data_IF_495519133176
#
_entry.id   IF_495519133176
#
_cell.length_a   1.000
_cell.length_b   1.000
_cell.length_c   1.000
_cell.angle_alpha   90.00
_cell.angle_beta   90.00
_cell.angle_gamma   90.00
#
_symmetry.space_group_name_H-M   'P 1'
#
loop_
_entity.id
_entity.type
_entity.pdbx_description
1 polymer ?
#
# COMPACT_ATOMS: atom_id res chain seq x y z
N UNK A 1 -16.93 -9.60 22.36
CA UNK A 1 -15.36 -9.22 21.87
C UNK A 1 -15.85 -9.01 20.67
N UNK A 2 -14.99 -7.80 20.51
CA UNK A 2 -15.06 -6.98 18.55
C UNK A 2 -13.95 -7.58 17.91
N UNK A 3 -14.07 -8.71 16.94
CA UNK A 3 -13.05 -9.08 15.97
C UNK A 3 -12.83 -7.99 15.00
N UNK A 4 -12.43 -7.02 15.22
CA UNK A 4 -11.80 -6.03 14.77
C UNK A 4 -10.56 -7.12 13.59
N UNK A 5 -11.27 -7.11 12.34
CA UNK A 5 -10.00 -7.96 11.24
C UNK A 5 -9.87 -6.53 10.84
N UNK A 6 -8.60 -6.49 11.39
CA UNK A 6 -7.41 -5.36 10.94
C UNK A 6 -7.57 -5.23 9.54
N UNK A 7 -7.85 -4.19 9.00
CA UNK A 7 -8.10 -3.59 7.51
C UNK A 7 -7.24 -4.57 6.88
N UNK A 8 -7.27 -4.69 5.26
CA UNK A 8 -6.68 -5.56 5.05
C UNK A 8 -4.68 -4.91 4.56
N UNK A 9 -5.12 -3.37 4.34
CA UNK A 9 -3.99 -2.80 3.70
C UNK A 9 -3.03 -2.44 5.31
N UNK A 10 -3.36 -2.63 6.85
CA UNK A 10 -2.81 -2.52 7.54
C UNK A 10 -1.73 -3.91 8.23
N UNK A 11 -1.89 -4.84 7.82
CA UNK A 11 -1.73 -6.22 7.57
C UNK A 11 -0.50 -5.76 6.46
N UNK A 12 -0.34 -5.44 5.39
CA UNK A 12 0.29 -5.07 3.81
C UNK A 12 1.21 -4.05 4.79
N UNK A 13 1.38 -3.06 5.54
CA UNK A 13 2.45 -2.15 5.52
C UNK A 13 2.85 -2.95 6.40
N UNK A 14 2.23 -3.33 7.70
CA UNK A 14 3.14 -4.14 8.43
C UNK A 14 3.68 -5.35 8.16
N UNK A 15 3.55 -5.96 7.26
CA UNK A 15 4.23 -6.82 6.52
C UNK A 15 5.33 -6.41 5.71
N UNK A 16 5.11 -5.53 4.78
CA UNK A 16 6.22 -4.50 4.20
C UNK A 16 7.14 -4.04 5.32
N UNK A 17 6.76 -3.28 6.46
CA UNK A 17 8.10 -2.93 7.48
C UNK A 17 8.91 -4.00 8.13
N UNK A 18 7.89 -5.11 8.72
CA UNK A 18 8.68 -6.30 9.03
C UNK A 18 9.75 -6.89 7.87
N UNK A 19 9.46 -6.87 6.19
CA UNK A 19 10.12 -7.07 5.21
C UNK A 19 11.41 -6.14 5.33
N UNK A 20 11.14 -4.80 5.04
CA UNK A 20 12.11 -3.94 5.41
C UNK A 20 13.60 -3.86 6.64
N UNK A 21 12.59 -3.95 7.67
CA UNK A 21 13.66 -4.09 8.83
C UNK A 21 14.45 -5.52 8.54
N UNK A 22 13.84 -6.48 8.18
CA UNK A 22 14.81 -8.09 8.20
C UNK A 22 15.66 -8.09 6.89
N UNK A 23 15.25 -7.05 5.70
CA UNK A 23 16.43 -6.37 4.59
C UNK A 23 17.16 -6.04 5.47
N UNK A 24 17.10 -4.92 6.11
CA UNK A 24 18.35 -4.14 6.88
C UNK A 24 18.92 -4.84 7.65
N UNK A 25 18.16 -6.12 8.21
CA UNK A 25 19.56 -7.28 8.78
C UNK A 25 19.87 -8.43 8.04
N UNK A 26 19.68 -8.73 6.70
CA UNK A 26 20.47 -9.34 5.42
C UNK A 26 19.42 -11.09 5.87
N UNK A 27 18.52 -10.42 6.80
CA UNK A 27 17.85 -12.08 6.96
C UNK A 27 16.81 -12.59 5.97
N UNK A 28 16.52 -11.74 4.84
CA UNK A 28 15.11 -11.79 3.87
C UNK A 28 15.71 -12.97 3.02
N UNK A 29 14.81 -13.21 2.44
CA UNK A 29 15.07 -13.63 0.93
C UNK A 29 14.68 -13.06 -0.51
N UNK A 30 15.27 -12.71 -1.34
CA UNK A 30 14.77 -12.32 -2.67
C UNK A 30 12.89 -11.98 -3.01
N UNK A 31 12.89 -13.67 -2.49
CA UNK A 31 11.45 -14.19 -3.29
C UNK A 31 10.95 -13.53 -1.97
N UNK A 32 10.80 -13.20 -0.77
CA UNK A 32 9.83 -12.50 0.27
C UNK A 32 9.32 -11.34 -0.48
N UNK A 33 10.50 -10.82 -0.72
CA UNK A 33 10.11 -9.05 -1.05
C UNK A 33 9.32 -9.23 -2.33
N UNK A 34 9.85 -9.72 -3.57
CA UNK A 34 8.94 -10.50 -4.93
C UNK A 34 7.47 -10.44 -4.37
N UNK A 35 7.59 -10.98 -2.93
CA UNK A 35 5.76 -11.79 -2.97
C UNK A 35 5.02 -10.36 -2.28
N UNK A 36 5.36 -9.72 -1.40
CA UNK A 36 5.30 -8.70 -1.13
C UNK A 36 5.05 -7.50 -1.78
N UNK A 37 5.90 -7.04 -2.93
CA UNK A 37 5.65 -5.85 -3.57
C UNK A 37 4.31 -6.71 -5.16
N UNK A 38 4.56 -7.82 -5.15
CA UNK A 38 3.27 -8.58 -6.09
C UNK A 38 1.76 -8.04 -5.73
N UNK A 39 1.73 -8.87 -3.98
CA UNK A 39 0.85 -8.81 -3.66
C UNK A 39 0.58 -6.84 -3.20
N UNK A 40 0.86 -5.98 -2.99
CA UNK A 40 0.90 -4.68 -3.07
C UNK A 40 0.38 -3.84 -4.45
N UNK A 41 0.93 -4.41 -5.90
CA UNK A 41 0.18 -4.10 -6.90
C UNK A 41 -0.98 -4.79 -6.75
N UNK A 42 -1.49 -6.39 -6.62
CA UNK A 42 -2.59 -6.89 -6.86
C UNK A 42 -3.89 -5.99 -5.56
N UNK A 43 -3.38 -5.62 -4.55
CA UNK A 43 -4.05 -5.57 -3.37
C UNK A 43 -5.10 -4.58 -3.97
N UNK A 44 -6.31 -4.24 -3.63
CA UNK A 44 -7.12 -3.17 -4.00
C UNK A 44 -7.18 -2.13 -2.49
N UNK A 45 -6.53 -0.78 -2.61
CA UNK A 45 -6.48 -0.64 -1.35
C UNK A 45 -6.81 1.39 -1.97
N UNK A 46 -7.71 1.69 -0.93
CA UNK A 46 -8.18 3.24 -1.45
C UNK A 46 -6.81 4.10 -1.95
N UNK A 47 -6.84 4.89 -2.85
CA UNK A 47 -5.59 5.71 -3.55
C UNK A 47 -5.21 6.80 -2.52
N UNK A 48 -5.64 7.15 -1.30
CA UNK A 48 -5.24 7.77 -0.16
C UNK A 48 -4.44 6.90 0.71
N UNK A 49 -4.87 5.44 0.53
CA UNK A 49 -3.37 4.52 1.67
C UNK A 49 -2.46 4.76 0.89
N UNK A 50 -3.01 4.54 -0.54
CA UNK A 50 -1.71 3.62 -1.68
C UNK A 50 -0.63 4.45 -1.79
N UNK A 51 -1.32 5.99 -1.72
CA UNK A 51 -0.11 6.91 -1.99
C UNK A 51 0.78 7.34 -0.94
N UNK A 52 0.20 7.21 0.20
CA UNK A 52 0.73 7.27 1.95
C UNK A 52 1.69 6.51 2.05
N UNK A 53 1.11 4.79 1.59
CA UNK A 53 2.48 3.72 1.33
C UNK A 53 3.64 4.01 0.07
N UNK A 54 3.12 4.67 -0.70
CA UNK A 54 4.43 5.40 -1.86
C UNK A 54 4.74 6.13 -1.20
N UNK A 55 4.48 7.36 -0.24
CA UNK A 55 5.48 8.12 0.07
C UNK A 55 6.37 7.76 1.15
N UNK A 56 5.49 6.85 2.22
CA UNK A 56 6.63 5.68 3.21
C UNK A 56 7.55 5.14 3.31
N UNK A 57 7.29 4.43 1.26
CA UNK A 57 8.23 3.21 0.83
C UNK A 57 8.83 3.91 -0.08
N UNK A 58 9.22 5.43 0.25
CA UNK A 58 10.03 6.57 -1.60
C UNK A 58 11.38 5.66 -1.66
N UNK A 59 11.72 5.14 -0.26
CA UNK A 59 13.21 4.75 -0.36
C UNK A 59 13.42 3.15 -0.32
N UNK A 60 12.61 2.43 -0.54
CA UNK A 60 13.08 0.70 -0.85
C UNK A 60 13.67 0.83 -2.41
N UNK A 61 13.06 1.26 -3.14
CA UNK A 61 14.07 0.82 -4.36
C UNK A 61 15.37 1.18 -4.01
N UNK A 62 16.11 2.44 -3.77
CA UNK A 62 17.76 2.72 -3.24
C UNK A 62 18.14 1.77 -2.07
N UNK A 63 17.72 1.48 -1.26
CA UNK A 63 18.11 0.52 -0.55
C UNK A 63 18.06 -0.76 -0.76
N UNK A 64 16.92 -1.29 -1.97
CA UNK A 64 16.65 -2.65 -3.07
C UNK A 64 18.37 -3.00 -3.90
N UNK A 65 18.85 -1.25 -4.32
CA UNK A 65 19.73 -1.51 -5.30
C UNK A 65 21.32 -1.84 -4.34
N UNK A 66 20.90 -0.66 -3.22
CA UNK A 66 21.99 -0.59 -2.23
C UNK A 66 22.56 -2.03 -1.95
N UNK A 67 21.68 -3.45 -1.73
CA UNK A 67 21.41 -4.61 -1.50
C UNK A 67 22.23 -5.06 -2.53
N UNK A 68 22.10 -4.85 -3.77
CA UNK A 68 22.46 -5.09 -4.89
C UNK A 68 21.27 -6.17 -5.83
N UNK A 69 20.21 -6.29 -5.21
CA UNK A 69 19.17 -6.72 -5.42
C UNK A 69 17.95 -5.60 -7.13
N UNK A 70 19.11 -5.20 -7.86
CA UNK A 70 18.35 -4.09 -8.97
C UNK A 70 17.17 -4.46 -9.32
N UNK A 71 16.86 -5.67 -10.04
CA UNK A 71 15.67 -6.34 -10.48
C UNK A 71 14.23 -6.29 -9.74
N UNK A 72 14.81 -6.23 -7.84
CA UNK A 72 13.74 -5.74 -7.27
C UNK A 72 13.83 -4.47 -6.88
N UNK A 73 14.36 -3.66 -7.06
CA UNK A 73 14.94 -2.02 -6.93
C UNK A 73 13.73 -1.75 -8.35
N UNK A 74 13.57 -1.82 -9.47
CA UNK A 74 12.86 -1.56 -10.44
C UNK A 74 11.54 -1.62 -9.92
N UNK A 75 11.50 -3.17 -9.76
CA UNK A 75 10.20 -3.89 -9.01
C UNK A 75 9.19 -2.75 -8.42
N UNK A 76 9.87 -2.66 -7.14
CA UNK A 76 9.58 -1.22 -6.32
C UNK A 76 9.23 -0.25 -6.96
N UNK A 77 9.85 0.49 -7.51
CA UNK A 77 9.50 1.73 -8.07
C UNK A 77 8.92 1.59 -9.17
N UNK A 78 8.35 0.44 -9.56
CA UNK A 78 7.04 0.79 -10.58
C UNK A 78 6.07 0.45 -9.66
N UNK A 79 6.12 -0.19 -8.83
CA UNK A 79 4.78 -0.66 -7.91
C UNK A 79 4.60 0.13 -7.08
N UNK A 80 5.50 1.52 -6.80
CA UNK A 80 5.32 2.65 -6.05
C UNK A 80 4.80 3.71 -7.07
N UNK A 81 5.19 3.92 -8.21
CA UNK A 81 4.89 4.73 -8.92
C UNK A 81 2.97 3.77 -9.77
N UNK A 82 2.44 3.15 -9.52
CA UNK A 82 1.66 2.37 -10.21
C UNK A 82 0.73 2.98 -8.37
N UNK A 83 1.37 2.94 -7.47
CA UNK A 83 0.38 2.86 -6.33
C UNK A 83 0.25 4.53 -6.10
N UNK A 84 1.31 5.34 -6.50
CA UNK A 84 1.01 7.00 -6.44
C UNK A 84 0.25 7.68 -7.60
N UNK A 85 0.14 6.87 -8.54
CA UNK A 85 -1.27 6.89 -9.66
C UNK A 85 -2.50 6.06 -9.68
N UNK A 86 -2.81 5.51 -8.52
CA UNK A 86 -4.08 4.93 -8.15
C UNK A 86 -4.90 6.32 -7.96
N UNK A 87 -5.90 6.53 -8.71
CA UNK A 87 -6.63 7.19 -8.14
C UNK A 87 -8.04 6.82 -7.67
N UNK A 88 -8.69 7.12 -6.30
CA UNK A 88 -10.26 6.14 -6.16
C UNK A 88 -11.24 6.52 -7.07
N UNK A 89 -11.96 5.67 -7.38
CA UNK A 89 -12.54 5.90 -8.50
C UNK A 89 -13.92 6.86 -7.61
N UNK A 90 -13.97 8.06 -7.69
CA UNK A 90 -14.89 9.24 -7.64
C UNK A 90 -16.27 8.35 -7.32
N UNK A 91 -16.59 7.94 -6.03
CA UNK A 91 -17.68 7.66 -5.47
C UNK A 91 -18.53 8.90 -5.64
N UNK A 92 -19.12 9.03 -6.73
CA UNK A 92 -20.60 10.27 -6.90
C UNK A 92 -21.08 10.44 -4.98
N UNK A 93 -21.27 11.80 -4.66
CA UNK A 93 -21.74 12.04 -3.57
C UNK A 93 -23.05 11.39 -3.97
N UNK A 94 -23.40 10.85 -2.96
CA UNK A 94 -24.97 10.57 -3.22
C UNK A 94 -24.98 11.75 -1.98
N UNK A 95 -25.59 12.26 -2.69
CA UNK A 95 -26.31 14.15 -2.17
C UNK A 95 -27.32 13.54 -0.87
N UNK A 96 -26.75 13.64 0.40
CA UNK A 96 -28.06 13.94 1.34
C UNK A 96 -28.46 14.86 1.39
N UNK A 97 -29.68 14.69 0.52
CA UNK A 97 -31.01 15.95 0.94
C UNK A 97 -31.81 14.79 1.38
N UNK A 98 -32.19 15.20 2.78
CA UNK A 98 -33.43 14.78 3.86
C UNK A 98 -32.69 15.89 4.77
N UNK A 99 -34.18 16.89 4.63
CA UNK A 99 -34.84 16.75 5.33
C UNK A 99 -36.21 17.36 4.84
N UNK A 100 -37.47 16.03 4.75
CA UNK A 100 -38.72 16.50 4.27
C UNK A 100 -39.35 17.16 5.59
N UNK A 101 -39.77 18.10 5.56
CA UNK A 101 -40.28 19.18 7.03
C UNK A 101 -41.43 19.41 6.03
N UNK A 102 -42.41 18.73 6.10
CA UNK A 102 -43.60 19.27 5.95
C UNK A 102 -44.33 20.08 7.14
N UNK A 103 -44.63 21.19 6.98
CA UNK A 103 -45.47 22.09 7.99
C UNK A 103 -47.00 22.56 7.55
N UNK A 104 -48.15 21.28 8.44
CA UNK A 104 -49.60 21.58 8.61
C UNK A 104 -50.60 21.53 7.66
#
# INVERSE_FOLDING_TARGET
>A
MANQKKPFHEVLSTKLDIAVFRLSRNLRTEKEVKVILDVLLASKMPASVAHQMAEYFTNLPSLLATAGWDNLSQSAAKVLADLRGREDEKKEKVVEEEPFVFPL
#
